data_IF_872178465215
#
_entry.id   IF_872178465215
#
_cell.length_a   1.000
_cell.length_b   1.000
_cell.length_c   1.000
_cell.angle_alpha   90.00
_cell.angle_beta   90.00
_cell.angle_gamma   90.00
#
_symmetry.space_group_name_H-M   'P 1'
#
loop_
_entity.id
_entity.type
_entity.pdbx_description
1 polymer ?
#
# COMPACT_ATOMS: atom_id res chain seq x y z
N UNK A 1 11.99 18.93 15.92
CA UNK A 1 12.64 20.35 16.04
C UNK A 1 12.16 21.22 14.97
N UNK A 2 11.11 21.40 14.70
CA UNK A 2 10.37 22.38 13.34
C UNK A 2 10.18 23.97 14.36
N UNK A 3 9.10 23.50 15.15
CA UNK A 3 8.98 24.50 15.92
C UNK A 3 9.31 25.34 16.38
N UNK A 4 10.38 24.61 17.57
CA UNK A 4 11.84 25.41 17.76
C UNK A 4 12.35 26.09 17.37
N UNK A 5 12.99 25.52 15.77
CA UNK A 5 13.97 26.57 15.04
C UNK A 5 13.40 27.31 14.39
N UNK A 6 12.16 27.49 14.24
CA UNK A 6 11.49 28.42 13.68
C UNK A 6 10.94 29.94 14.55
N UNK A 7 10.78 29.04 15.83
CA UNK A 7 10.49 30.29 16.61
C UNK A 7 11.76 30.83 17.19
N UNK A 8 12.95 30.12 16.71
CA UNK A 8 14.24 30.51 16.82
C UNK A 8 14.60 31.90 15.82
N UNK A 9 14.61 31.18 14.85
CA UNK A 9 14.57 32.20 13.54
C UNK A 9 13.57 33.11 13.75
N UNK A 10 12.30 32.93 14.00
CA UNK A 10 11.52 33.95 14.01
C UNK A 10 11.59 35.28 14.87
N UNK A 11 12.77 34.70 16.25
CA UNK A 11 12.27 35.55 17.45
C UNK A 11 14.29 36.24 16.93
N UNK A 12 14.74 35.75 16.05
CA UNK A 12 16.50 36.01 15.56
C UNK A 12 15.91 37.40 14.79
N UNK A 13 15.08 36.56 13.30
CA UNK A 13 14.45 37.52 11.97
C UNK A 13 13.74 38.55 11.70
N UNK A 14 12.73 38.30 12.93
CA UNK A 14 11.35 38.93 13.23
C UNK A 14 10.58 38.79 12.02
N UNK A 15 8.79 39.03 12.34
CA UNK A 15 7.49 38.60 11.65
C UNK A 15 8.41 38.84 10.15
N UNK A 16 8.44 40.45 9.73
CA UNK A 16 9.05 40.86 8.55
C UNK A 16 9.91 40.14 7.20
N UNK A 17 10.72 39.31 7.40
CA UNK A 17 11.23 38.02 6.95
C UNK A 17 11.17 37.10 6.91
N UNK A 18 9.79 36.74 7.77
CA UNK A 18 9.44 35.26 7.74
C UNK A 18 8.71 34.50 6.56
N UNK A 19 9.11 33.49 5.91
CA UNK A 19 8.95 33.08 4.47
C UNK A 19 9.77 33.46 3.12
N UNK A 20 10.72 34.30 3.30
CA UNK A 20 11.65 34.29 2.21
C UNK A 20 12.78 33.28 2.01
N UNK A 21 13.06 32.28 2.81
CA UNK A 21 14.08 31.26 2.77
C UNK A 21 13.36 29.70 2.54
N UNK A 22 13.29 28.86 1.73
CA UNK A 22 12.71 27.75 1.75
C UNK A 22 13.68 26.85 2.49
N UNK A 23 13.17 26.38 3.92
CA UNK A 23 13.22 25.32 4.72
C UNK A 23 13.12 24.11 4.64
N UNK A 24 14.03 23.28 4.28
CA UNK A 24 13.99 21.92 3.38
C UNK A 24 14.13 20.59 4.93
N UNK A 25 13.00 20.57 5.41
CA UNK A 25 13.19 19.64 6.60
C UNK A 25 13.16 18.60 6.18
N UNK A 26 14.38 17.95 6.58
CA UNK A 26 14.27 16.23 6.40
C UNK A 26 14.03 15.41 7.51
N UNK A 27 12.64 15.10 7.90
CA UNK A 27 12.05 14.40 8.84
C UNK A 27 13.02 13.06 9.06
N UNK A 28 14.57 13.05 10.04
CA UNK A 28 14.86 12.27 10.79
C UNK A 28 14.02 12.30 11.96
N UNK A 29 13.16 11.31 12.39
CA UNK A 29 12.39 10.66 13.71
C UNK A 29 13.65 9.86 14.47
N UNK A 30 14.16 10.56 15.05
CA UNK A 30 14.73 9.56 16.01
C UNK A 30 13.80 10.20 17.49
N UNK A 31 12.78 9.84 17.99
CA UNK A 31 12.02 9.83 19.15
C UNK A 31 13.00 9.44 20.21
N UNK A 32 13.51 10.40 21.05
CA UNK A 32 14.11 10.52 22.03
C UNK A 32 13.37 11.23 23.48
N UNK A 33 12.43 11.42 23.23
CA UNK A 33 11.91 11.88 25.09
C UNK A 33 10.64 11.03 24.83
N UNK A 34 10.30 10.17 25.75
CA UNK A 34 9.17 9.46 25.98
C UNK A 34 8.71 10.47 26.62
N UNK A 35 7.54 10.69 26.30
CA UNK A 35 6.05 11.92 26.13
C UNK A 35 5.59 10.84 27.71
N UNK A 36 5.80 11.63 28.57
CA UNK A 36 5.61 11.46 29.79
C UNK A 36 3.65 10.68 29.51
N UNK A 37 3.49 9.55 30.66
CA UNK A 37 1.89 9.71 30.86
C UNK A 37 1.18 10.89 30.63
N UNK A 38 1.25 11.93 31.40
CA UNK A 38 0.12 13.21 31.17
C UNK A 38 0.13 13.79 29.65
N UNK A 39 1.36 13.80 28.84
CA UNK A 39 1.13 14.26 27.65
C UNK A 39 0.68 12.78 26.90
N UNK A 40 0.90 11.74 27.22
CA UNK A 40 0.00 10.89 26.21
C UNK A 40 -1.42 10.72 26.60
N UNK A 41 -1.88 11.38 27.94
CA UNK A 41 -3.29 11.41 28.30
C UNK A 41 -4.00 12.62 27.77
N UNK A 42 -3.24 13.87 27.37
CA UNK A 42 -3.77 14.84 26.56
C UNK A 42 -4.06 14.79 25.42
N UNK A 43 -3.30 13.91 25.03
CA UNK A 43 -2.95 13.74 23.12
C UNK A 43 -4.02 12.88 23.04
N UNK A 44 -4.21 11.78 24.01
CA UNK A 44 -5.57 11.15 23.62
C UNK A 44 -6.65 11.69 23.62
N UNK A 45 -6.81 12.51 24.69
CA UNK A 45 -8.03 13.62 24.97
C UNK A 45 -8.35 14.88 24.10
N UNK A 46 -7.26 15.02 23.22
CA UNK A 46 -7.44 15.54 22.19
C UNK A 46 -8.13 15.27 21.07
N UNK A 47 -7.82 13.77 20.80
CA UNK A 47 -8.26 13.12 19.53
C UNK A 47 -9.87 12.38 20.05
N UNK A 48 -10.01 12.06 21.53
CA UNK A 48 -11.58 12.08 21.70
C UNK A 48 -12.29 13.47 21.86
N UNK A 49 -11.60 14.21 22.26
CA UNK A 49 -12.48 15.40 22.22
C UNK A 49 -12.69 16.06 20.86
N UNK A 50 -11.76 16.71 19.83
CA UNK A 50 -11.71 16.64 18.51
C UNK A 50 -11.38 15.59 18.00
N UNK A 51 -11.90 14.46 17.52
CA UNK A 51 -11.99 13.41 16.30
C UNK A 51 -11.12 13.74 15.17
N UNK A 52 -9.71 13.86 14.63
CA UNK A 52 -9.72 14.36 13.37
C UNK A 52 -10.52 14.75 12.36
N UNK A 53 -11.12 15.45 11.31
CA UNK A 53 -11.94 14.72 10.28
C UNK A 53 -11.11 14.00 9.42
N UNK A 54 -12.04 12.54 9.28
CA UNK A 54 -11.65 11.46 8.31
C UNK A 54 -10.74 12.11 7.02
N UNK A 55 -9.56 11.73 6.93
CA UNK A 55 -8.89 12.34 5.43
C UNK A 55 -10.22 12.17 4.59
N UNK A 56 -10.21 13.13 3.26
CA UNK A 56 -10.74 13.07 2.53
C UNK A 56 -10.60 12.04 1.37
N UNK A 57 -11.68 11.06 1.10
CA UNK A 57 -11.69 9.65 0.09
C UNK A 57 -11.56 10.70 -1.32
N UNK A 58 -10.25 10.57 -1.96
CA UNK A 58 -10.53 11.31 -3.11
C UNK A 58 -10.67 9.60 -3.78
N UNK A 59 -11.69 9.63 -4.53
CA UNK A 59 -11.71 8.42 -5.70
C UNK A 59 -10.87 8.92 -6.39
N UNK A 60 -9.81 7.94 -7.10
CA UNK A 60 -8.92 8.25 -7.49
C UNK A 60 -9.45 7.48 -8.92
N UNK A 61 -10.14 8.14 -10.29
CA UNK A 61 -10.79 7.85 -10.76
C UNK A 61 -9.56 7.54 -12.41
N UNK A 62 -9.51 6.71 -12.94
CA UNK A 62 -7.72 6.87 -13.70
C UNK A 62 -8.59 7.75 -14.93
N UNK A 63 -7.52 8.36 -15.71
CA UNK A 63 -7.61 8.83 -16.44
C UNK A 63 -6.38 9.04 -17.43
N UNK A 64 -6.08 9.15 -18.81
CA UNK A 64 -5.20 9.41 -19.57
C UNK A 64 -3.52 9.50 -18.94
N UNK A 65 -3.83 10.66 -18.45
CA UNK A 65 -2.60 11.03 -17.43
C UNK A 65 -1.84 10.43 -16.33
N UNK A 66 -2.80 9.24 -15.69
CA UNK A 66 -2.46 8.67 -14.84
C UNK A 66 -1.03 8.07 -14.72
N UNK A 67 0.00 7.70 -13.92
CA UNK A 67 1.18 7.44 -13.51
C UNK A 67 0.94 5.70 -13.95
N UNK A 68 1.90 5.17 -14.66
CA UNK A 68 1.85 3.49 -14.91
C UNK A 68 1.61 3.00 -13.47
N UNK A 69 2.64 3.56 -12.93
CA UNK A 69 2.53 3.27 -11.29
C UNK A 69 1.89 3.00 -10.44
N UNK A 70 0.99 4.12 -10.60
CA UNK A 70 -0.41 4.68 -9.92
C UNK A 70 -1.14 3.68 -10.67
N UNK A 71 -1.72 2.67 -11.48
CA UNK A 71 -2.45 1.82 -12.40
C UNK A 71 -2.48 0.52 -11.76
N UNK A 72 -0.80 0.34 -11.92
CA UNK A 72 -0.40 -0.92 -11.26
C UNK A 72 -0.79 -0.90 -9.73
N UNK A 73 -0.64 0.06 -9.13
CA UNK A 73 -1.05 -0.05 -7.43
C UNK A 73 -2.82 -0.12 -6.71
N UNK A 74 -3.61 0.38 -8.19
CA UNK A 74 -4.70 0.38 -7.86
C UNK A 74 -5.43 -1.06 -8.50
N UNK A 75 -5.10 -1.33 -9.67
CA UNK A 75 -4.91 -2.85 -9.86
C UNK A 75 -4.80 -3.39 -8.59
N UNK A 76 -3.12 -3.75 -8.08
CA UNK A 76 -3.13 -4.55 -6.88
C UNK A 76 -3.67 -4.67 -5.88
N UNK A 77 -4.34 -3.38 -5.35
CA UNK A 77 -5.48 -2.91 -3.92
C UNK A 77 -6.78 -3.45 -4.50
N UNK A 78 -7.20 -3.82 -5.24
CA UNK A 78 -8.65 -4.75 -5.98
C UNK A 78 -8.65 -6.00 -5.90
N UNK A 79 -7.64 -6.61 -6.31
CA UNK A 79 -7.25 -7.96 -6.92
C UNK A 79 -8.03 -8.51 -5.57
N UNK A 80 -7.55 -8.79 -4.33
CA UNK A 80 -8.19 -9.38 -3.45
C UNK A 80 -9.83 -9.44 -3.36
N UNK A 81 -10.25 -8.82 -3.53
CA UNK A 81 -11.86 -8.45 -3.31
C UNK A 81 -12.28 -8.82 -4.59
N UNK A 82 -11.52 -8.71 -5.63
CA UNK A 82 -12.10 -9.53 -6.95
C UNK A 82 -11.91 -11.25 -7.32
N UNK A 83 -10.75 -11.57 -6.20
CA UNK A 83 -10.55 -13.01 -5.80
C UNK A 83 -11.29 -13.59 -4.82
N UNK A 84 -12.09 -13.05 -4.03
CA UNK A 84 -13.25 -13.33 -2.67
C UNK A 84 -14.56 -13.86 -3.69
N UNK A 85 -14.53 -13.72 -5.12
CA UNK A 85 -16.07 -13.92 -5.56
C UNK A 85 -15.76 -15.41 -6.34
N UNK A 86 -14.78 -15.81 -6.62
CA UNK A 86 -14.48 -17.05 -7.85
C UNK A 86 -13.65 -18.23 -6.87
N UNK A 87 -13.05 -17.51 -5.46
CA UNK A 87 -12.80 -18.83 -4.36
C UNK A 87 -13.72 -20.09 -4.40
N UNK A 88 -13.08 -21.37 -4.41
CA UNK A 88 -11.48 -21.35 -4.15
C UNK A 88 -10.99 -21.59 -5.57
N UNK A 89 -9.75 -20.88 -5.78
CA UNK A 89 -9.28 -20.97 -7.56
C UNK A 89 -8.59 -21.97 -7.08
N UNK A 90 -8.47 -22.59 -8.24
CA UNK A 90 -6.98 -24.13 -8.41
C UNK A 90 -6.11 -23.95 -8.97
N UNK A 91 -5.88 -22.58 -9.65
CA UNK A 91 -4.97 -22.12 -9.87
C UNK A 91 -4.58 -21.04 -10.39
N UNK A 92 -4.19 -19.95 -9.50
CA UNK A 92 -4.22 -18.73 -9.04
C UNK A 92 -3.01 -18.11 -10.44
N UNK A 93 -2.06 -18.90 -10.99
CA UNK A 93 -1.69 -17.91 -11.67
C UNK A 93 -1.85 -18.02 -13.25
N UNK A 94 -2.88 -19.69 -13.54
CA UNK A 94 -3.39 -19.67 -14.63
C UNK A 94 -4.81 -18.73 -14.01
N UNK A 95 -5.29 -18.52 -13.26
CA UNK A 95 -6.70 -17.70 -13.19
C UNK A 95 -6.52 -16.17 -13.90
N UNK A 96 -4.62 -15.72 -13.26
CA UNK A 96 -4.31 -14.23 -13.22
C UNK A 96 -4.23 -14.28 -14.73
N UNK A 97 -3.69 -14.80 -15.62
CA UNK A 97 -3.10 -15.14 -16.85
C UNK A 97 -4.44 -14.92 -17.75
N UNK A 98 -5.51 -15.67 -17.10
CA UNK A 98 -6.97 -15.88 -18.10
C UNK A 98 -7.67 -14.76 -18.08
N UNK A 99 -7.79 -14.23 -16.79
CA UNK A 99 -8.49 -12.68 -16.60
C UNK A 99 -7.55 -11.57 -17.21
N UNK A 100 -5.92 -11.92 -16.91
CA UNK A 100 -5.43 -10.37 -17.10
C UNK A 100 -4.56 -10.47 -18.54
N UNK A 101 -4.98 -11.04 -19.30
CA UNK A 101 -4.41 -11.81 -20.62
C UNK A 101 -3.16 -10.31 -21.22
N UNK A 102 -3.49 -9.07 -20.68
CA UNK A 102 -2.67 -7.69 -21.02
C UNK A 102 -1.69 -7.76 -20.69
N UNK A 103 -1.35 -8.19 -19.16
CA UNK A 103 -0.77 -7.60 -18.18
C UNK A 103 0.70 -8.49 -18.53
N UNK A 104 1.95 -7.87 -18.19
CA UNK A 104 2.93 -8.48 -18.22
C UNK A 104 3.21 -9.52 -17.12
N UNK A 105 4.04 -10.19 -17.48
CA UNK A 105 5.07 -11.29 -16.70
C UNK A 105 5.16 -10.74 -15.11
N UNK A 106 5.77 -9.41 -14.77
CA UNK A 106 6.11 -8.76 -13.63
C UNK A 106 5.01 -8.20 -13.28
N UNK A 107 3.97 -7.81 -13.94
CA UNK A 107 2.55 -7.50 -12.85
C UNK A 107 2.17 -8.51 -12.10
N UNK A 108 1.81 -9.65 -13.44
CA UNK A 108 1.33 -10.80 -12.80
C UNK A 108 1.39 -11.55 -11.70
N UNK A 109 2.71 -11.86 -12.10
CA UNK A 109 3.94 -12.35 -10.79
C UNK A 109 3.81 -11.14 -9.48
N UNK A 110 3.47 -9.95 -9.13
CA UNK A 110 3.11 -8.96 -8.73
C UNK A 110 1.34 -9.20 -7.97
N UNK A 111 0.43 -9.78 -8.97
CA UNK A 111 -0.31 -9.84 -8.37
C UNK A 111 -0.50 -11.29 -7.57
N UNK A 112 -0.18 -12.23 -8.42
CA UNK A 112 0.37 -13.64 -7.79
C UNK A 112 0.70 -13.48 -6.01
N UNK A 113 1.76 -12.53 -5.69
CA UNK A 113 2.46 -12.10 -4.55
C UNK A 113 1.13 -11.65 -3.32
N UNK A 114 0.72 -10.25 -3.82
CA UNK A 114 -0.41 -9.96 -3.51
C UNK A 114 -1.67 -10.62 -3.00
N UNK A 115 -2.23 -11.99 -3.15
CA UNK A 115 -2.57 -12.67 -3.14
C UNK A 115 -2.31 -13.71 -2.05
N UNK A 116 -1.10 -14.31 -2.08
CA UNK A 116 -0.28 -15.20 -1.49
C UNK A 116 -0.30 -14.53 0.20
N UNK A 117 0.28 -13.47 0.24
CA UNK A 117 0.26 -12.38 1.54
C UNK A 117 -0.96 -11.52 1.96
N UNK A 118 -2.01 -12.48 1.34
CA UNK A 118 -3.51 -11.87 2.01
C UNK A 118 -4.01 -12.42 2.77
N UNK A 119 -4.52 -11.42 4.22
CA UNK A 119 -4.64 -11.90 5.04
C UNK A 119 -5.74 -13.06 5.50
N UNK A 120 -7.00 -13.22 4.79
CA UNK A 120 -8.04 -13.90 4.20
C UNK A 120 -7.99 -14.98 3.35
N UNK A 121 -6.95 -15.28 2.58
CA UNK A 121 -6.23 -16.44 1.20
C UNK A 121 -5.56 -17.32 1.86
N UNK A 122 -5.99 -18.27 1.87
CA UNK A 122 -4.86 -19.34 1.85
C UNK A 122 -4.45 -19.89 0.68
N UNK A 123 -2.83 -19.62 0.34
CA UNK A 123 -2.20 -20.40 -0.25
C UNK A 123 -1.98 -21.49 -0.39
N UNK A 124 -2.13 -22.55 -1.28
CA UNK A 124 -1.50 -24.06 -1.28
C UNK A 124 -0.82 -24.69 -2.13
N UNK A 125 0.48 -24.87 -2.60
CA UNK A 125 1.15 -25.27 -3.10
C UNK A 125 0.25 -26.83 -3.91
N UNK A 126 0.13 -27.07 -4.71
CA UNK A 126 -1.04 -28.40 -5.22
C UNK A 126 0.84 -29.21 -5.43
N UNK A 127 0.19 -30.76 -5.00
CA UNK A 127 1.05 -31.93 -5.71
C UNK A 127 1.21 -32.02 -7.15
N UNK A 128 0.57 -31.15 -7.90
CA UNK A 128 1.05 -31.62 -9.80
C UNK A 128 2.05 -31.12 -9.90
N UNK A 129 2.77 -31.39 -10.85
CA UNK A 129 3.87 -31.10 -12.08
C UNK A 129 3.81 -29.87 -11.81
N UNK A 130 5.36 -29.34 -11.96
CA UNK A 130 5.16 -27.93 -12.59
C UNK A 130 4.55 -28.07 -13.84
N UNK A 131 4.10 -26.81 -14.49
CA UNK A 131 3.42 -26.32 -15.91
C UNK A 131 4.42 -25.28 -16.67
N UNK A 132 4.24 -24.91 -17.78
CA UNK A 132 4.53 -23.86 -18.06
C UNK A 132 3.57 -22.67 -18.52
N UNK A 133 3.83 -21.24 -17.80
CA UNK A 133 2.65 -20.96 -18.00
C UNK A 133 2.81 -19.57 -19.07
N UNK A 134 2.40 -19.44 -20.03
CA UNK A 134 2.52 -18.86 -21.22
C UNK A 134 1.66 -17.11 -20.78
N UNK A 135 2.16 -16.30 -20.69
CA UNK A 135 2.67 -14.95 -20.03
C UNK A 135 2.90 -13.84 -21.94
N UNK A 136 1.57 -12.31 -21.78
CA UNK A 136 2.08 -11.36 -22.59
C UNK A 136 3.51 -11.63 -23.24
N UNK A 137 4.20 -11.04 -22.52
CA UNK A 137 6.04 -11.30 -22.99
C UNK A 137 6.72 -12.47 -22.29
N UNK A 138 6.32 -13.54 -21.96
CA UNK A 138 7.45 -14.32 -21.75
C UNK A 138 6.65 -15.65 -21.30
N UNK A 139 7.16 -16.63 -20.65
CA UNK A 139 6.78 -18.04 -20.33
C UNK A 139 7.54 -18.13 -18.81
N UNK A 140 6.59 -18.01 -17.85
CA UNK A 140 6.75 -18.68 -16.30
C UNK A 140 6.53 -20.08 -16.07
N UNK A 141 7.65 -20.92 -15.70
CA UNK A 141 7.49 -22.40 -15.04
C UNK A 141 7.38 -22.48 -13.45
N UNK A 142 6.33 -23.60 -12.87
CA UNK A 142 6.09 -23.70 -11.68
C UNK A 142 5.01 -24.64 -11.33
N UNK A 143 4.79 -24.84 -10.38
CA UNK A 143 4.07 -25.98 -9.72
C UNK A 143 2.66 -24.91 -9.34
N UNK A 144 1.10 -25.34 -9.62
CA UNK A 144 0.39 -24.77 -9.68
C UNK A 144 -0.10 -24.24 -8.35
N UNK A 145 -0.69 -23.30 -7.81
CA UNK A 145 -0.88 -22.96 -6.31
C UNK A 145 -2.61 -22.35 -6.47
N UNK A 146 -3.33 -23.08 -5.70
CA UNK A 146 -4.29 -23.58 -5.01
C UNK A 146 -4.47 -22.04 -4.02
N UNK A 147 -5.98 -21.10 -4.71
CA UNK A 147 -6.85 -20.52 -3.74
C UNK A 147 -7.94 -21.06 -2.92
N UNK A 148 -8.01 -20.71 -0.97
CA UNK A 148 -8.64 -21.54 -0.64
C UNK A 148 -9.19 -19.99 0.25
N UNK A 149 -10.54 -19.88 0.72
CA UNK A 149 -10.57 -19.13 1.94
C UNK A 149 -10.16 -19.75 3.28
N UNK A 150 -9.34 -18.76 3.91
CA UNK A 150 -9.39 -19.01 5.24
C UNK A 150 -10.00 -18.95 5.91
N UNK A 151 -10.79 -19.96 6.54
CA UNK A 151 -11.57 -20.36 7.56
C UNK A 151 -10.93 -20.96 9.27
N UNK A 152 -10.52 -19.60 9.96
CA UNK A 152 -10.38 -19.86 11.27
C UNK A 152 -11.98 -20.00 11.95
#
# INVERSE_FOLDING_TARGET
MGAAAALESLQRDGLANWGIRPIIGISQMRVQDVSGDPAIALALRRVIEHPPEAAPRIAVQETEETPAALVQRLWLDQLPAEVESDLPIPDALEWLIVRYPNKSTAELLGGLGALVFYENIQAVFTDQPAKDYHTRDGCLQGHPLRLEQDYD
#
